data_IF_475724888264
#
_entry.id   IF_475724888264
#
_cell.length_a   1.000
_cell.length_b   1.000
_cell.length_c   1.000
_cell.angle_alpha   90.00
_cell.angle_beta   90.00
_cell.angle_gamma   90.00
#
_symmetry.space_group_name_H-M   'P 1'
#
loop_
_entity.id
_entity.type
_entity.pdbx_description
1 polymer ?
#
# COMPACT_ATOMS: atom_id res chain seq x y z
N UNK A 1 -33.07 2.27 35.72
CA UNK A 1 -33.69 3.04 33.83
C UNK A 1 -32.58 3.39 32.94
N UNK A 2 -32.74 5.20 33.29
CA UNK A 2 -31.47 5.99 32.54
C UNK A 2 -30.06 5.82 32.49
N UNK A 3 -29.41 5.20 33.87
CA UNK A 3 -27.94 5.18 33.61
C UNK A 3 -27.74 3.83 32.69
N UNK A 4 -28.85 2.73 32.53
CA UNK A 4 -28.81 1.50 31.64
C UNK A 4 -28.74 1.75 30.26
N UNK A 5 -29.97 3.07 29.91
CA UNK A 5 -29.85 3.23 28.31
C UNK A 5 -28.17 4.03 28.04
N UNK A 6 -28.03 4.72 29.02
CA UNK A 6 -26.72 5.45 28.34
C UNK A 6 -26.17 4.52 28.40
N UNK A 7 -25.31 3.45 29.21
CA UNK A 7 -24.70 2.64 29.04
C UNK A 7 -24.93 1.41 27.78
N UNK A 8 -26.16 1.32 27.59
CA UNK A 8 -26.47 0.59 26.31
C UNK A 8 -25.67 0.98 25.10
N UNK A 9 -26.60 2.68 25.01
CA UNK A 9 -26.18 3.35 24.10
C UNK A 9 -24.17 3.42 23.81
N UNK A 10 -23.74 3.93 24.64
CA UNK A 10 -22.40 3.69 24.75
C UNK A 10 -21.55 2.07 24.18
N UNK A 11 -21.85 1.29 24.68
CA UNK A 11 -21.93 0.12 24.05
C UNK A 11 -22.07 -0.15 22.28
N UNK A 12 -23.26 0.45 22.25
CA UNK A 12 -23.13 0.13 20.79
C UNK A 12 -22.54 1.15 19.86
N UNK A 13 -22.14 2.33 20.19
CA UNK A 13 -21.45 3.64 19.75
C UNK A 13 -19.75 2.67 19.78
N UNK A 14 -19.55 2.25 20.62
CA UNK A 14 -18.18 1.38 20.80
C UNK A 14 -18.65 0.20 19.58
N UNK A 15 -19.09 -0.59 19.33
CA UNK A 15 -19.45 -1.66 19.19
C UNK A 15 -19.53 -1.15 17.38
N UNK A 16 -20.37 0.17 17.35
CA UNK A 16 -20.39 0.41 15.93
C UNK A 16 -18.98 0.93 15.25
N UNK A 17 -18.06 1.58 16.22
CA UNK A 17 -16.53 1.87 15.88
C UNK A 17 -15.61 1.58 15.56
N UNK A 18 -16.18 0.03 15.75
CA UNK A 18 -14.53 -0.78 16.19
C UNK A 18 -15.00 -1.96 14.49
N UNK A 19 -16.71 -1.94 14.24
CA UNK A 19 -16.84 -2.84 13.03
C UNK A 19 -16.25 -1.69 11.58
N UNK A 20 -16.06 -0.05 11.99
CA UNK A 20 -15.44 0.45 10.68
C UNK A 20 -13.97 0.23 10.39
N UNK A 21 -13.27 -0.20 11.22
CA UNK A 21 -12.03 -0.22 11.10
C UNK A 21 -11.52 -1.53 10.99
N UNK A 22 -10.00 -1.62 9.81
CA UNK A 22 -9.57 -3.08 9.51
C UNK A 22 -8.74 -3.24 10.91
N UNK A 23 -8.72 -4.89 11.41
CA UNK A 23 -7.56 -5.09 12.24
C UNK A 23 -6.13 -4.53 11.56
N UNK A 24 -5.44 -4.62 12.61
CA UNK A 24 -4.30 -3.87 12.14
C UNK A 24 -3.22 -4.92 11.43
N UNK A 25 -3.69 -6.24 11.51
CA UNK A 25 -2.49 -7.56 11.09
C UNK A 25 -3.13 -7.13 8.87
N UNK A 26 -3.98 -6.83 8.85
CA UNK A 26 -4.95 -6.68 7.52
C UNK A 26 -4.25 -5.68 6.77
N UNK A 27 -4.01 -4.45 7.58
CA UNK A 27 -3.74 -3.48 7.24
C UNK A 27 -2.63 -2.96 6.59
N UNK A 28 -2.36 -2.27 5.18
CA UNK A 28 -1.19 -2.57 4.67
C UNK A 28 -0.08 -1.65 4.19
N UNK A 29 -0.76 -0.29 4.37
CA UNK A 29 -0.33 1.00 4.05
C UNK A 29 0.59 1.28 5.06
N UNK A 30 2.15 1.05 4.57
CA UNK A 30 3.77 1.39 4.94
C UNK A 30 4.63 0.49 4.91
N UNK A 31 5.51 1.13 5.04
CA UNK A 31 7.04 -0.08 4.79
C UNK A 31 7.09 -0.68 5.63
N UNK A 32 7.42 0.14 6.98
CA UNK A 32 7.79 -0.69 8.46
C UNK A 32 6.85 -0.22 9.31
N UNK A 33 6.88 -1.31 10.56
CA UNK A 33 6.08 -1.71 11.76
C UNK A 33 5.39 -0.17 12.37
N UNK A 34 6.48 0.89 12.30
CA UNK A 34 6.11 2.18 12.62
C UNK A 34 5.30 2.78 11.91
N UNK A 35 5.63 2.84 10.70
CA UNK A 35 4.78 3.84 9.57
C UNK A 35 3.29 2.97 9.37
N UNK A 36 3.37 1.75 9.69
CA UNK A 36 2.35 1.24 9.66
C UNK A 36 1.28 1.58 10.89
N UNK A 37 2.09 1.25 11.68
CA UNK A 37 1.18 1.92 13.14
C UNK A 37 0.37 2.94 12.79
N UNK A 38 1.52 3.86 12.37
CA UNK A 38 1.13 5.26 12.09
C UNK A 38 0.29 5.55 11.10
N UNK A 39 0.38 5.07 10.09
CA UNK A 39 -0.86 5.23 9.08
C UNK A 39 -2.11 4.52 9.38
N UNK A 40 -2.30 3.44 9.99
CA UNK A 40 -3.43 3.09 10.30
C UNK A 40 -4.14 3.68 10.95
N UNK A 41 -3.43 4.43 12.45
CA UNK A 41 -3.41 5.43 13.22
C UNK A 41 -4.43 6.64 12.84
N UNK A 42 -3.83 7.17 12.15
CA UNK A 42 -4.32 8.57 10.82
C UNK A 42 -5.43 7.84 10.15
N UNK A 43 -5.58 7.05 9.54
CA UNK A 43 -6.66 6.42 8.46
C UNK A 43 -7.76 6.21 9.83
N UNK A 44 -7.70 5.82 10.97
CA UNK A 44 -9.09 5.47 12.01
C UNK A 44 -10.29 5.91 11.29
N UNK A 45 -9.90 7.11 11.37
CA UNK A 45 -11.35 7.83 11.13
C UNK A 45 -11.84 8.34 9.62
N UNK A 46 -11.32 7.65 8.51
CA UNK A 46 -11.03 8.02 7.58
C UNK A 46 -11.75 6.78 6.94
N UNK A 47 -12.38 6.53 5.62
CA UNK A 47 -12.18 5.06 4.73
C UNK A 47 -10.90 4.03 4.87
N UNK A 48 -10.99 3.74 5.96
CA UNK A 48 -9.82 3.11 6.19
C UNK A 48 -9.38 1.84 5.05
N UNK A 49 -10.61 0.65 4.91
CA UNK A 49 -10.57 0.19 3.97
C UNK A 49 -10.47 0.07 2.45
N UNK A 50 -10.70 1.51 2.04
CA UNK A 50 -10.53 1.74 0.68
C UNK A 50 -9.29 1.99 0.43
N UNK A 51 -8.76 3.07 1.66
CA UNK A 51 -7.31 3.56 1.26
C UNK A 51 -6.34 2.49 1.52
N UNK A 52 -6.93 1.37 2.39
CA UNK A 52 -5.97 0.35 2.43
C UNK A 52 -5.96 -0.65 1.38
N UNK A 53 -6.93 -0.56 0.38
CA UNK A 53 -6.66 -1.12 -0.83
C UNK A 53 -6.08 -0.60 -1.82
N UNK A 54 -5.95 0.89 -1.86
CA UNK A 54 -5.11 1.11 -2.71
C UNK A 54 -3.55 1.20 -2.11
N UNK A 55 -3.19 0.65 -1.30
CA UNK A 55 -1.89 0.45 -0.87
C UNK A 55 -1.55 -1.28 -0.97
N UNK A 56 -2.52 -2.01 -0.60
CA UNK A 56 -2.32 -3.25 -1.73
C UNK A 56 -2.32 -3.23 -2.90
N UNK A 57 -2.85 -2.26 -3.93
CA UNK A 57 -2.38 -2.39 -5.21
C UNK A 57 -0.93 -1.40 -5.35
N UNK A 58 -0.70 -0.70 -4.92
CA UNK A 58 0.80 0.07 -5.15
C UNK A 58 1.60 -0.63 -4.11
N UNK A 59 1.87 -1.90 -3.32
CA UNK A 59 2.30 -2.95 -3.30
C UNK A 59 2.95 -3.78 -4.63
N UNK A 60 1.70 -4.30 -4.91
CA UNK A 60 1.68 -4.78 -6.03
C UNK A 60 1.79 -4.39 -7.49
N UNK A 61 1.82 -2.94 -7.57
CA UNK A 61 2.74 -2.53 -8.31
C UNK A 61 4.51 -2.27 -8.67
N UNK A 62 4.61 -2.21 -6.96
CA UNK A 62 6.10 -2.49 -6.77
C UNK A 62 6.58 -3.77 -7.18
N UNK A 63 5.84 -4.82 -6.94
CA UNK A 63 6.52 -5.83 -6.28
C UNK A 63 6.05 -6.52 -8.46
N UNK A 64 5.49 -6.02 -9.34
CA UNK A 64 5.22 -6.30 -10.53
C UNK A 64 6.69 -6.01 -11.02
N UNK A 65 7.20 -4.71 -10.87
CA UNK A 65 8.40 -4.21 -11.71
C UNK A 65 8.16 -4.38 -13.59
N UNK A 66 7.09 -3.71 -13.53
CA UNK A 66 6.48 -3.75 -14.96
C UNK A 66 6.23 -2.02 -15.07
N UNK A 67 6.04 -1.22 -14.12
CA UNK A 67 5.80 0.01 -14.06
C UNK A 67 7.07 0.78 -13.35
N UNK A 68 7.51 2.01 -14.06
CA UNK A 68 8.72 2.98 -13.16
C UNK A 68 7.51 3.49 -11.91
N UNK A 69 8.56 3.41 -10.76
CA UNK A 69 8.40 4.37 -9.10
C UNK A 69 6.89 4.80 -9.22
N UNK A 70 7.51 6.24 -10.64
CA UNK A 70 6.71 7.70 -10.24
C UNK A 70 5.24 6.78 -10.94
N UNK A 71 4.80 6.00 -11.74
CA UNK A 71 3.43 5.49 -12.58
C UNK A 71 2.61 4.91 -11.58
N UNK A 72 3.61 3.67 -10.61
CA UNK A 72 2.87 3.68 -9.39
C UNK A 72 2.85 4.34 -8.29
N UNK A 73 3.28 5.57 -8.22
CA UNK A 73 3.04 6.27 -7.00
C UNK A 73 2.01 7.16 -7.64
N UNK A 74 2.05 7.81 -8.76
CA UNK A 74 0.93 8.61 -9.13
C UNK A 74 -0.79 7.26 -9.48
N UNK A 75 -0.36 6.17 -10.04
CA UNK A 75 -1.93 5.26 -9.41
C UNK A 75 -2.38 5.15 -8.63
N UNK A 76 -1.56 4.96 -7.34
CA UNK A 76 -1.71 5.36 -5.94
C UNK A 76 -2.35 6.63 -5.59
N UNK A 77 -1.83 7.34 -5.91
CA UNK A 77 -2.19 8.79 -5.05
C UNK A 77 -4.23 8.72 -6.21
N UNK A 78 -4.16 8.74 -7.29
CA UNK A 78 -5.53 8.46 -8.25
C UNK A 78 -6.13 7.50 -7.24
N UNK A 79 -5.77 6.11 -6.76
CA UNK A 79 -6.91 5.67 -5.82
C UNK A 79 -7.14 6.43 -5.11
N UNK A 80 -6.32 7.00 -3.91
CA UNK A 80 -6.67 7.93 -2.86
C UNK A 80 -7.76 8.38 -3.72
N UNK A 81 -7.17 9.62 -3.80
CA UNK A 81 -8.14 10.53 -4.34
C UNK A 81 -9.66 10.50 -4.54
N UNK A 82 -9.92 9.09 -5.40
CA UNK A 82 -10.87 8.58 -5.62
C UNK A 82 -11.90 7.65 -4.27
N UNK A 83 -11.42 7.47 -3.62
CA UNK A 83 -11.98 7.52 -2.34
C UNK A 83 -12.67 7.90 -1.56
N UNK A 84 -14.24 7.88 -1.34
CA UNK A 84 -15.60 8.95 -1.04
C UNK A 84 -14.91 9.65 0.81
N UNK A 85 -14.90 10.41 0.61
CA UNK A 85 -14.10 11.17 2.22
C UNK A 85 -14.17 12.34 2.55
N UNK A 86 -14.09 12.66 3.96
CA UNK A 86 -14.50 14.22 4.59
C UNK A 86 -13.15 14.89 4.02
N UNK A 87 -14.02 15.86 3.92
CA UNK A 87 -12.27 17.63 3.88
C UNK A 87 -11.12 17.07 4.29
N UNK A 88 -11.10 16.35 5.61
CA UNK A 88 -9.87 16.22 6.76
C UNK A 88 -9.12 15.22 5.77
N UNK A 89 -10.04 13.91 5.83
CA UNK A 89 -8.97 12.85 5.20
C UNK A 89 -8.78 12.80 3.75
N UNK A 90 -9.30 13.93 3.17
CA UNK A 90 -8.91 14.20 1.86
C UNK A 90 -7.85 15.60 1.62
N UNK A 91 -7.54 16.47 2.02
CA UNK A 91 -6.95 17.38 2.12
C UNK A 91 -5.69 17.34 2.69
N UNK A 92 -5.85 16.02 4.07
CA UNK A 92 -4.91 15.99 4.49
C UNK A 92 -4.19 14.50 4.55
N UNK A 93 -5.33 13.82 5.19
CA UNK A 93 -4.35 11.93 5.20
C UNK A 93 -4.05 11.45 4.29
N UNK A 94 -5.16 11.58 2.90
CA UNK A 94 -4.58 11.33 1.59
C UNK A 94 -3.62 11.92 0.88
N UNK A 95 -3.76 13.00 0.69
CA UNK A 95 -2.31 14.17 0.31
C UNK A 95 -0.83 13.91 1.10
N UNK A 96 -1.33 13.37 2.62
CA UNK A 96 0.17 12.98 2.96
C UNK A 96 0.69 11.72 2.85
N UNK A 97 -0.27 10.15 3.10
CA UNK A 97 -0.14 9.54 1.82
C UNK A 97 0.41 9.23 0.70
N UNK A 98 -0.18 10.16 -0.38
CA UNK A 98 0.37 10.37 -1.55
C UNK A 98 1.66 11.21 -1.26
N UNK A 99 2.12 11.99 -0.80
CA UNK A 99 3.23 12.70 -0.59
C UNK A 99 4.46 11.70 -0.13
N UNK A 100 3.88 10.97 0.94
CA UNK A 100 4.73 10.20 1.27
C UNK A 100 5.86 9.35 0.38
N UNK A 101 4.73 8.67 0.02
CA UNK A 101 5.50 7.83 -1.67
C UNK A 101 6.04 8.23 -2.29
N UNK A 102 6.13 9.40 -2.62
CA UNK A 102 6.48 10.62 -4.02
C UNK A 102 8.25 11.13 -3.04
N UNK A 103 8.36 11.66 -2.03
CA UNK A 103 9.08 11.74 -1.10
C UNK A 103 10.29 10.59 -0.99
N UNK A 104 9.47 9.15 -0.43
CA UNK A 104 10.09 8.05 0.50
C UNK A 104 10.11 6.67 -0.42
N UNK A 105 9.94 6.89 -1.79
CA UNK A 105 9.99 6.11 -2.72
C UNK A 105 11.00 5.37 -3.06
N UNK A 106 12.22 7.16 -3.23
CA UNK A 106 13.47 6.40 -3.68
C UNK A 106 14.37 5.12 -3.97
N UNK A 107 14.06 4.20 -2.61
CA UNK A 107 14.28 3.10 -2.25
C UNK A 107 13.59 1.82 -3.58
N UNK A 108 12.78 2.37 -4.30
CA UNK A 108 12.03 1.19 -5.33
C UNK A 108 12.97 0.83 -6.46
N UNK A 109 14.06 -0.39 -5.85
CA UNK A 109 14.79 -0.81 -7.04
C UNK A 109 14.15 -2.16 -7.95
N UNK A 110 13.51 -2.03 -9.16
CA UNK A 110 13.59 -3.00 -9.77
C UNK A 110 14.41 -3.74 -10.14
N UNK A 111 14.91 -5.50 -9.71
CA UNK A 111 15.99 -5.76 -10.25
C UNK A 111 16.33 -5.72 -12.03
N UNK A 112 14.69 -5.59 -12.74
CA UNK A 112 14.53 -5.09 -13.84
C UNK A 112 15.43 -3.99 -14.65
N UNK A 113 15.57 -2.79 -13.95
CA UNK A 113 16.34 -1.72 -14.15
C UNK A 113 17.44 -1.35 -13.36
N UNK A 114 18.37 -2.58 -12.77
CA UNK A 114 19.23 -2.43 -12.33
C UNK A 114 20.49 -3.12 -13.58
N UNK A 115 20.78 -1.93 -14.33
CA UNK A 115 21.38 -1.67 -15.58
C UNK A 115 22.85 -2.78 -15.37
N UNK A 116 23.37 -3.67 -15.68
CA UNK A 116 25.01 -4.36 -15.39
C UNK A 116 25.97 -3.30 -15.71
N UNK A 117 26.39 -2.30 -14.23
CA UNK A 117 27.51 -2.00 -14.20
C UNK A 117 28.84 -2.64 -14.95
N UNK A 118 29.20 -2.08 -16.35
CA UNK A 118 30.13 -2.77 -16.57
C UNK A 118 29.85 -3.83 -17.68
N UNK A 119 30.42 -3.31 -19.14
CA UNK A 119 30.40 -4.15 -20.42
C UNK A 119 31.17 -5.88 -19.71
N UNK A 120 29.98 -6.45 -19.89
CA UNK A 120 30.64 -8.13 -19.67
C UNK A 120 31.87 -8.37 -20.97
N UNK A 121 33.36 -7.97 -20.47
CA UNK A 121 34.50 -8.89 -20.88
C UNK A 121 34.09 -10.21 -20.99
N UNK A 122 33.71 -10.90 -22.02
CA UNK A 122 33.24 -12.04 -22.46
C UNK A 122 34.53 -12.90 -22.04
N UNK A 123 33.99 -14.04 -21.10
CA UNK A 123 34.96 -15.29 -20.98
C UNK A 123 35.78 -15.72 -19.60
N UNK A 124 34.40 -15.31 -18.51
CA UNK A 124 34.71 -16.08 -16.85
C UNK A 124 33.63 -16.60 -16.96
N UNK A 125 33.22 -18.20 -16.89
CA UNK A 125 32.26 -18.56 -15.53
C UNK A 125 32.19 -18.17 -14.25
N UNK A 126 30.78 -17.91 -14.32
CA UNK A 126 30.52 -17.04 -12.77
C UNK A 126 30.11 -18.57 -12.19
N UNK A 127 30.26 -18.79 -10.80
CA UNK A 127 29.93 -19.89 -10.05
C UNK A 127 28.43 -19.27 -9.72
N UNK A 128 27.68 -20.12 -9.46
CA UNK A 128 25.69 -20.34 -9.40
C UNK A 128 25.73 -19.32 -8.54
N UNK A 129 24.68 -18.41 -8.38
CA UNK A 129 24.40 -17.01 -7.90
C UNK A 129 24.27 -17.17 -6.14
N UNK A 130 25.61 -17.17 -5.21
CA UNK A 130 25.08 -16.98 -3.88
C UNK A 130 23.88 -16.25 -3.79
N UNK A 131 22.78 -16.96 -3.07
CA UNK A 131 21.71 -16.52 -2.30
C UNK A 131 21.96 -15.78 -1.75
N UNK A 132 20.83 -14.32 -1.74
CA UNK A 132 21.51 -13.30 -1.05
C UNK A 132 21.00 -13.94 0.57
N UNK A 133 22.26 -13.78 1.07
CA UNK A 133 22.68 -13.79 2.87
C UNK A 133 21.21 -13.11 3.48
N UNK A 134 19.90 -13.98 4.07
CA UNK A 134 19.11 -13.66 4.79
C UNK A 134 20.04 -13.15 6.09
N UNK A 135 20.02 -12.40 6.45
CA UNK A 135 20.81 -11.55 7.83
C UNK A 135 20.07 -12.20 8.79
N UNK A 136 20.42 -13.45 9.17
CA UNK A 136 19.51 -14.10 10.85
C UNK A 136 19.53 -13.22 12.23
N UNK A 137 19.03 -12.24 12.20
CA UNK A 137 18.19 -11.66 13.56
C UNK A 137 16.99 -11.77 13.86
N UNK A 138 16.10 -12.35 13.32
CA UNK A 138 14.80 -12.36 14.09
C UNK A 138 14.37 -14.01 13.89
N UNK A 139 13.91 -14.41 15.09
CA UNK A 139 13.28 -15.59 14.60
C UNK A 139 12.47 -15.76 13.94
N UNK A 140 12.48 -17.23 12.93
CA UNK A 140 11.60 -17.87 12.10
C UNK A 140 10.25 -18.14 13.32
N UNK A 141 9.81 -17.81 13.39
CA UNK A 141 8.08 -18.22 13.48
C UNK A 141 6.81 -18.09 12.15
N UNK A 142 6.96 -19.41 11.69
CA UNK A 142 6.13 -19.94 10.52
C UNK A 142 5.73 -19.05 9.47
N UNK A 143 5.61 -19.33 8.44
CA UNK A 143 4.75 -20.17 7.40
C UNK A 143 3.02 -19.64 7.22
N UNK A 144 2.70 -18.41 7.03
CA UNK A 144 1.21 -18.07 6.54
C UNK A 144 1.25 -17.32 5.77
N UNK A 145 1.63 -17.61 4.12
CA UNK A 145 1.45 -16.48 3.04
C UNK A 145 -0.33 -17.25 2.61
N UNK A 146 -1.21 -16.00 2.83
CA UNK A 146 -2.43 -16.41 2.62
C UNK A 146 -3.44 -16.48 1.50
N UNK A 147 -3.96 -17.52 0.42
CA UNK A 147 -3.91 -17.77 -0.45
C UNK A 147 -4.88 -16.36 -0.97
N UNK A 148 -5.23 -14.96 -0.58
CA UNK A 148 -6.25 -14.27 -0.80
C UNK A 148 -5.57 -13.40 -1.79
N UNK A 149 -4.41 -13.35 -2.38
CA UNK A 149 -3.82 -12.28 -3.41
C UNK A 149 -4.57 -12.89 -4.75
N UNK A 150 -4.69 -13.57 -4.94
CA UNK A 150 -5.29 -14.36 -6.38
C UNK A 150 -6.79 -13.87 -6.57
N UNK A 151 -7.38 -13.35 -5.74
CA UNK A 151 -8.92 -13.08 -6.02
C UNK A 151 -8.52 -11.42 -6.31
N UNK A 152 -7.67 -10.55 -5.55
CA UNK A 152 -7.64 -9.36 -5.93
C UNK A 152 -6.68 -8.54 -7.15
N UNK A 153 -6.24 -9.66 -8.11
CA UNK A 153 -5.42 -9.05 -8.97
C UNK A 153 -6.35 -9.37 -10.53
N UNK A 154 -8.13 -9.94 -10.08
CA UNK A 154 -9.24 -9.94 -11.34
C UNK A 154 -9.34 -8.13 -11.04
N UNK A 155 -9.72 -7.70 -9.68
CA UNK A 155 -10.43 -6.30 -9.48
C UNK A 155 -9.67 -5.14 -9.92
N UNK A 156 -8.12 -5.39 -10.16
CA UNK A 156 -7.15 -4.25 -10.41
C UNK A 156 -7.81 -3.72 -11.71
N UNK A 157 -8.45 -4.73 -12.73
CA UNK A 157 -8.84 -4.48 -14.26
C UNK A 157 -10.30 -3.77 -14.17
N UNK A 158 -11.39 -3.68 -12.77
CA UNK A 158 -12.13 -3.10 -13.17
C UNK A 158 -12.33 -2.11 -12.60
N UNK A 159 -11.50 -0.72 -12.45
CA UNK A 159 -11.58 0.35 -12.90
C UNK A 159 -11.51 1.09 -13.96
N UNK A 160 -12.09 1.91 -14.11
CA UNK A 160 -12.59 2.51 -15.42
C UNK A 160 -10.90 3.39 -16.02
N UNK A 161 -9.63 3.04 -16.53
CA UNK A 161 -8.48 3.69 -16.66
C UNK A 161 -9.15 5.31 -17.39
N UNK A 162 -8.25 6.24 -16.08
CA UNK A 162 -8.73 7.54 -16.61
C UNK A 162 -8.80 8.21 -18.47
N UNK A 163 -9.35 8.38 -18.79
CA UNK A 163 -9.46 9.41 -19.82
C UNK A 163 -8.42 10.35 -20.17
N UNK A 164 -7.15 9.44 -21.25
CA UNK A 164 -6.41 10.59 -21.60
C UNK A 164 -6.61 11.87 -21.57
N UNK A 165 -6.33 13.30 -21.02
CA UNK A 165 -6.37 14.40 -21.04
C UNK A 165 -6.02 14.50 -22.99
N UNK A 166 -6.72 14.65 -23.95
CA UNK A 166 -6.04 15.12 -24.86
C UNK A 166 -5.62 16.56 -24.70
N UNK A 167 -4.41 17.14 -24.54
CA UNK A 167 -3.79 18.34 -24.84
C UNK A 167 -4.26 19.06 -26.34
N UNK A 168 -4.88 19.49 -26.03
CA UNK A 168 -5.44 20.21 -27.39
C UNK A 168 -4.54 21.54 -27.15
N UNK A 169 -3.43 21.99 -28.11
CA UNK A 169 -2.31 23.20 -27.80
C UNK A 169 -3.24 24.32 -28.36
N UNK A 170 -3.63 25.24 -27.65
CA UNK A 170 -3.74 26.57 -27.91
C UNK A 170 -2.30 27.81 -27.61
#
# INVERSE_FOLDING_TARGET
IQIMCLLLLYLIIILSLSVLSIPFDAYQCGSTKTSRITSWLLTANCEQEQMNRCCISHDACYDSCKLPQSQCDQLFCNCLFAVPSTPICRNLIESLHCTAVQLMGDNYICPSQAEPLFPLKKGTTFPPPIAPRISSTINAESNDYPTQYHEYSLFANQFPQPIRPTFIGY
#
